data_IF_216542055896
#
_entry.id   IF_216542055896
#
_cell.length_a   1.000
_cell.length_b   1.000
_cell.length_c   1.000
_cell.angle_alpha   90.00
_cell.angle_beta   90.00
_cell.angle_gamma   90.00
#
_symmetry.space_group_name_H-M   'P 1'
#
loop_
_entity.id
_entity.type
_entity.pdbx_description
1 polymer ?
#
# COMPACT_ATOMS: atom_id res chain seq x y z
N UNK A 1 -4.36 -23.03 -21.94
CA UNK A 1 -4.52 -21.66 -22.14
C UNK A 1 -3.74 -20.94 -21.84
N UNK A 2 -3.71 -19.80 -22.37
CA UNK A 2 -2.43 -18.38 -22.09
C UNK A 2 -2.42 -17.84 -21.05
N UNK A 3 -1.59 -18.07 -20.13
CA UNK A 3 -1.45 -17.27 -19.44
C UNK A 3 -0.81 -15.64 -19.95
N UNK A 4 -1.98 -14.34 -20.11
CA UNK A 4 -1.94 -13.10 -20.39
C UNK A 4 -0.42 -12.49 -19.18
N UNK A 5 0.60 -12.38 -19.27
CA UNK A 5 1.34 -11.54 -18.62
C UNK A 5 0.53 -10.51 -18.29
N UNK A 6 0.50 -10.72 -16.45
CA UNK A 6 -0.29 -9.22 -15.93
C UNK A 6 0.82 -8.62 -15.86
N UNK A 7 1.52 -7.58 -16.57
CA UNK A 7 1.78 -6.36 -16.78
C UNK A 7 1.44 -5.30 -15.83
N UNK A 8 2.36 -5.13 -14.82
CA UNK A 8 1.90 -3.60 -13.71
C UNK A 8 1.91 -2.60 -14.67
N UNK A 9 0.44 -2.38 -15.65
CA UNK A 9 0.40 -0.84 -15.89
C UNK A 9 -0.11 0.21 -14.77
N UNK A 10 0.51 0.65 -13.62
CA UNK A 10 0.28 1.58 -13.09
C UNK A 10 0.50 2.86 -13.40
N UNK A 11 -0.31 3.69 -13.32
CA UNK A 11 -0.12 4.77 -14.35
C UNK A 11 0.73 5.89 -13.76
N UNK A 12 1.46 6.47 -14.33
CA UNK A 12 2.28 7.75 -14.51
C UNK A 12 1.76 8.40 -14.00
N UNK A 13 2.05 8.97 -12.16
CA UNK A 13 1.03 10.06 -11.69
C UNK A 13 2.17 10.99 -11.47
N UNK A 14 1.78 12.55 -11.37
CA UNK A 14 2.26 14.00 -10.97
C UNK A 14 2.01 13.80 -9.35
N UNK A 15 2.89 14.51 -8.98
CA UNK A 15 2.13 15.05 -7.47
C UNK A 15 1.27 15.71 -7.41
N UNK A 16 0.43 16.59 -8.33
CA UNK A 16 -0.82 16.79 -8.23
C UNK A 16 -1.87 15.74 -7.99
N UNK A 17 -1.79 14.90 -8.91
CA UNK A 17 -2.13 13.79 -8.90
C UNK A 17 -2.58 12.91 -7.80
N UNK A 18 -1.06 12.81 -7.06
CA UNK A 18 -1.06 12.29 -5.78
C UNK A 18 -1.82 13.06 -4.36
N UNK A 19 -1.61 14.38 -4.79
CA UNK A 19 -2.31 15.28 -3.77
C UNK A 19 -3.60 15.61 -3.93
N UNK A 20 -4.25 15.09 -4.99
CA UNK A 20 -5.86 14.86 -4.99
C UNK A 20 -6.25 13.54 -4.06
N UNK A 21 -5.18 12.36 -4.63
CA UNK A 21 -6.04 11.28 -3.55
C UNK A 21 -5.76 11.37 -2.41
N UNK A 22 -4.31 12.08 -2.04
CA UNK A 22 -4.18 12.21 -0.15
C UNK A 22 -4.77 13.44 0.02
N UNK A 23 -5.61 14.27 -0.58
CA UNK A 23 -6.12 15.12 0.24
C UNK A 23 -5.64 16.53 0.94
N UNK A 24 -3.67 16.40 0.64
CA UNK A 24 -3.36 16.78 0.98
C UNK A 24 -1.35 16.91 1.06
N UNK A 25 -0.89 17.78 1.88
CA UNK A 25 0.93 17.30 0.91
C UNK A 25 1.17 16.67 2.26
N UNK A 26 0.19 16.37 3.48
CA UNK A 26 1.28 15.74 4.32
C UNK A 26 1.81 14.16 4.60
N UNK A 27 0.52 13.23 3.70
CA UNK A 27 1.03 12.02 3.57
C UNK A 27 2.51 11.86 2.25
N UNK A 28 2.08 12.92 1.57
CA UNK A 28 3.25 12.79 0.21
C UNK A 28 4.79 13.08 1.06
N UNK A 29 4.95 14.11 2.28
CA UNK A 29 6.02 14.62 3.04
C UNK A 29 6.60 13.11 3.17
N UNK A 30 5.70 12.37 3.79
CA UNK A 30 5.99 11.10 4.78
C UNK A 30 6.30 9.77 3.56
N UNK A 31 6.06 10.05 2.53
CA UNK A 31 5.97 8.88 1.43
C UNK A 31 6.89 8.34 1.23
N UNK A 32 8.12 8.96 0.75
CA UNK A 32 9.77 8.74 0.57
C UNK A 32 10.25 7.62 1.85
N UNK A 33 10.29 8.53 3.41
CA UNK A 33 10.06 7.57 4.44
C UNK A 33 9.54 6.15 4.54
N UNK A 34 8.67 5.93 4.14
CA UNK A 34 7.69 4.40 4.22
C UNK A 34 7.65 3.68 3.81
N UNK A 35 8.39 4.31 1.79
CA UNK A 35 8.75 3.61 1.04
C UNK A 35 9.96 3.14 1.27
N UNK A 36 10.60 3.84 1.79
CA UNK A 36 12.34 3.30 1.70
C UNK A 36 12.08 2.17 3.34
N UNK A 37 11.10 2.21 4.09
CA UNK A 37 11.05 1.11 5.38
C UNK A 37 10.47 -0.38 4.10
N UNK A 38 9.79 -0.33 3.08
CA UNK A 38 9.30 -1.34 2.28
C UNK A 38 10.19 -1.74 1.24
N UNK A 39 10.96 -0.96 0.75
CA UNK A 39 12.01 -1.43 -0.10
C UNK A 39 12.80 -2.40 -0.09
N UNK A 40 13.40 -2.99 -0.71
CA UNK A 40 14.40 -4.26 -0.45
C UNK A 40 15.61 -3.78 -1.06
N UNK A 41 16.92 -4.33 -1.16
CA UNK A 41 17.92 -3.99 -1.05
C UNK A 41 18.19 -3.98 -2.81
N UNK A 42 17.75 -4.30 -3.51
CA UNK A 42 17.47 -4.58 -4.86
C UNK A 42 16.13 -3.41 -5.21
N UNK A 43 15.49 -2.90 -4.31
CA UNK A 43 14.92 -1.32 -4.84
C UNK A 43 13.38 -1.86 -5.43
N UNK A 44 12.83 -2.61 -4.93
CA UNK A 44 11.20 -3.27 -5.10
C UNK A 44 10.58 -3.06 -3.97
N UNK A 45 9.36 -2.19 -4.27
CA UNK A 45 8.30 -2.40 -3.16
C UNK A 45 7.40 -3.79 -2.94
N UNK A 46 7.37 -4.71 -2.30
CA UNK A 46 6.65 -5.64 -2.28
C UNK A 46 5.29 -5.27 -2.38
N UNK A 47 4.83 -5.75 -3.63
CA UNK A 47 3.11 -6.11 -3.92
C UNK A 47 2.88 -6.99 -5.07
N UNK A 48 1.61 -7.65 -4.63
CA UNK A 48 0.98 -8.56 -5.30
C UNK A 48 0.25 -8.05 -6.33
N UNK A 49 -0.29 -8.66 -7.52
CA UNK A 49 -1.48 -8.89 -8.32
C UNK A 49 -2.50 -9.36 -8.57
N UNK A 50 -3.84 -8.99 -8.02
CA UNK A 50 -4.70 -9.79 -8.12
C UNK A 50 -4.98 -10.91 -9.98
N UNK A 51 -4.93 -12.12 -9.93
CA UNK A 51 -4.83 -12.85 -10.60
C UNK A 51 -6.96 -13.42 -11.56
N UNK A 52 -7.92 -12.88 -10.45
CA UNK A 52 -8.85 -12.57 -10.78
C UNK A 52 -9.99 -11.40 -11.08
N UNK A 53 -8.95 -10.07 -10.48
CA UNK A 53 -9.48 -8.47 -10.98
C UNK A 53 -8.64 -8.06 -11.20
N UNK A 54 -8.41 -7.83 -12.59
CA UNK A 54 -7.26 -6.70 -13.47
C UNK A 54 -7.16 -5.32 -12.91
N UNK A 55 -6.45 -5.19 -12.58
CA UNK A 55 -5.34 -3.95 -12.24
C UNK A 55 -5.79 -3.59 -10.98
N UNK A 56 -6.17 -4.64 -10.01
CA UNK A 56 -5.85 -4.70 -8.43
C UNK A 56 -4.47 -5.01 -8.04
N UNK A 57 -3.93 -4.45 -7.32
CA UNK A 57 -2.58 -4.16 -6.34
C UNK A 57 -3.07 -4.21 -5.04
N UNK A 58 -2.63 -5.38 -4.22
CA UNK A 58 -2.18 -5.71 -2.44
C UNK A 58 -0.96 -5.36 -2.20
N UNK A 59 -0.86 -4.78 -1.46
CA UNK A 59 0.42 -4.98 -0.96
C UNK A 59 0.39 -5.23 0.97
N UNK A 60 0.93 -6.15 1.32
CA UNK A 60 1.31 -6.24 2.83
C UNK A 60 2.39 -5.41 3.56
N UNK A 61 1.99 -4.93 4.26
CA UNK A 61 2.16 -3.63 5.53
C UNK A 61 2.73 -4.23 7.08
N UNK A 62 4.25 -4.31 7.21
CA UNK A 62 4.33 -4.30 8.84
C UNK A 62 3.93 -2.98 9.47
N UNK A 63 3.52 -3.59 10.44
CA UNK A 63 2.83 -2.47 11.95
C UNK A 63 4.14 -1.81 12.04
N UNK A 64 4.41 -0.61 12.69
CA UNK A 64 4.97 -0.54 13.21
C UNK A 64 5.57 -0.58 14.56
N UNK A 65 4.12 -0.72 14.83
CA UNK A 65 3.94 -1.16 16.44
C UNK A 65 3.87 -2.34 17.30
N UNK A 66 3.79 -3.13 16.10
CA UNK A 66 3.96 -4.82 16.26
C UNK A 66 4.68 -4.92 15.01
N UNK A 67 5.58 -6.35 15.58
CA UNK A 67 6.51 -6.93 14.24
C UNK A 67 5.11 -8.49 13.99
N UNK A 68 4.54 -8.62 14.31
CA UNK A 68 3.21 -9.57 14.47
C UNK A 68 2.47 -9.46 13.50
N UNK A 69 1.71 -7.70 13.63
CA UNK A 69 0.73 -7.87 12.89
C UNK A 69 1.19 -7.27 11.50
N UNK A 70 0.58 -7.35 10.81
CA UNK A 70 0.43 -6.79 9.12
C UNK A 70 -0.63 -6.03 8.74
N UNK A 71 -0.62 -5.69 7.75
CA UNK A 71 -1.73 -4.40 7.25
C UNK A 71 -2.08 -5.04 5.88
N UNK A 72 -3.05 -5.36 5.33
CA UNK A 72 -3.05 -5.38 3.97
C UNK A 72 -3.69 -4.18 3.38
N UNK A 73 -3.00 -3.44 2.18
CA UNK A 73 -3.97 -2.38 1.61
C UNK A 73 -3.50 -2.58 -0.27
N UNK A 74 -4.85 -2.61 -0.03
CA UNK A 74 -5.53 -2.72 -1.57
C UNK A 74 -5.48 -1.11 -2.37
N UNK A 75 -5.28 -1.48 -3.58
CA UNK A 75 -5.36 -0.30 -4.76
C UNK A 75 -5.78 -1.00 -5.85
N UNK A 76 -6.90 -0.43 -6.19
CA UNK A 76 -7.67 -0.48 -7.54
C UNK A 76 -7.05 0.72 -8.68
N UNK A 77 -6.57 0.29 -9.60
CA UNK A 77 -5.95 1.42 -10.67
C UNK A 77 -6.51 1.14 -12.02
N UNK A 78 -6.25 2.26 -13.05
CA UNK A 78 -6.60 1.80 -14.36
C UNK A 78 -5.05 2.36 -15.03
N UNK A 79 -5.22 2.15 -16.71
CA UNK A 79 -4.21 3.25 -16.99
C UNK A 79 -3.57 4.42 -16.84
N UNK A 80 -4.92 5.18 -16.50
CA UNK A 80 -4.37 6.89 -16.12
C UNK A 80 -4.73 7.45 -14.90
N UNK A 81 -5.21 6.19 -14.22
CA UNK A 81 -5.09 6.94 -12.72
C UNK A 81 -5.51 5.66 -11.60
N UNK A 82 -5.53 5.92 -10.06
CA UNK A 82 -5.96 5.58 -9.34
C UNK A 82 -7.45 5.62 -8.82
N UNK A 83 -8.29 4.87 -8.66
CA UNK A 83 -9.85 4.33 -8.46
C UNK A 83 -9.97 4.40 -7.42
N UNK A 84 -9.77 3.24 -6.78
CA UNK A 84 -10.01 3.28 -5.37
C UNK A 84 -8.78 2.78 -4.36
N UNK A 85 -8.97 2.96 -3.16
CA UNK A 85 -7.99 2.26 -2.28
C UNK A 85 -8.76 2.07 -0.70
N UNK A 86 -7.73 0.87 -0.38
CA UNK A 86 -8.84 0.90 1.28
C UNK A 86 -7.03 0.07 2.03
N UNK A 87 -6.84 0.60 2.97
CA UNK A 87 -5.91 -0.02 4.24
C UNK A 87 -6.45 -0.43 5.29
N UNK A 88 -6.28 -1.52 5.87
CA UNK A 88 -6.94 -2.25 6.95
C UNK A 88 -6.29 -1.91 8.38
N UNK A 89 -5.09 -0.46 8.01
CA UNK A 89 -4.72 0.43 9.18
C UNK A 89 -5.45 1.07 10.11
N UNK A 90 -5.25 1.42 11.41
CA UNK A 90 -6.75 2.59 11.96
C UNK A 90 -6.47 3.49 11.35
N UNK A 91 -5.57 3.90 10.83
CA UNK A 91 -5.34 5.58 10.17
C UNK A 91 -6.43 5.34 8.64
N UNK A 92 -6.01 4.19 7.89
CA UNK A 92 -6.93 3.98 6.78
C UNK A 92 -8.19 4.31 7.02
N UNK A 93 -8.65 3.18 8.05
CA UNK A 93 -10.32 3.45 8.02
C UNK A 93 -10.71 4.53 8.52
N UNK A 94 -10.10 5.72 9.24
CA UNK A 94 -10.77 6.76 10.07
C UNK A 94 -10.39 7.95 8.75
N UNK A 95 -9.78 8.18 8.36
CA UNK A 95 -9.16 9.06 7.78
C UNK A 95 -9.83 9.53 6.00
N UNK A 96 -10.54 10.74 5.61
CA UNK A 96 -10.28 11.23 4.30
C UNK A 96 -9.23 11.44 3.59
N UNK A 97 -9.61 10.67 2.36
CA UNK A 97 -8.11 10.57 1.42
C UNK A 97 -7.45 8.92 2.27
N UNK A 98 -5.92 8.96 2.31
CA UNK A 98 -5.83 7.89 2.30
C UNK A 98 -4.62 8.16 3.61
N UNK A 99 -3.89 6.61 3.96
CA UNK A 99 -3.03 6.64 5.37
C UNK A 99 -1.78 6.79 4.34
N UNK A 100 -0.48 6.93 5.30
CA UNK A 100 0.64 6.97 4.50
C UNK A 100 0.89 5.61 4.16
N UNK A 101 0.90 4.49 4.34
CA UNK A 101 1.02 3.18 3.91
C UNK A 101 -0.03 3.20 2.21
N UNK A 102 -0.87 3.84 1.77
CA UNK A 102 -1.46 3.88 0.76
C UNK A 102 -0.98 4.83 -0.26
N UNK A 103 -0.15 5.90 0.56
CA UNK A 103 0.05 6.94 0.19
C UNK A 103 1.95 6.62 -0.31
N UNK A 104 2.68 5.70 0.16
CA UNK A 104 3.81 5.57 0.03
C UNK A 104 4.02 4.61 -1.12
N UNK A 105 2.81 3.38 -1.32
CA UNK A 105 2.65 2.52 -2.58
C UNK A 105 2.48 3.35 -4.01
N UNK A 106 1.38 4.46 -3.59
CA UNK A 106 1.13 4.98 -4.99
C UNK A 106 2.04 5.72 -5.36
N UNK A 107 2.92 6.68 -4.38
CA UNK A 107 4.53 7.90 -5.00
C UNK A 107 5.29 6.98 -5.45
N UNK A 108 5.59 5.63 -4.97
CA UNK A 108 6.65 4.80 -5.42
C UNK A 108 6.63 4.19 -6.33
N UNK A 109 5.21 3.42 -7.08
CA UNK A 109 4.71 2.92 -7.85
C UNK A 109 4.30 4.04 -9.14
N UNK A 110 3.84 5.47 -9.03
CA UNK A 110 3.48 6.52 -9.72
C UNK A 110 4.47 7.06 -10.13
N UNK A 111 5.24 7.39 -9.18
CA UNK A 111 6.01 8.92 -9.57
C UNK A 111 7.31 8.26 -9.40
N UNK A 112 7.87 7.62 -8.13
CA UNK A 112 9.07 7.95 -7.64
C UNK A 112 9.91 6.73 -8.41
N UNK A 113 9.64 5.87 -8.75
CA UNK A 113 10.30 4.60 -9.85
C UNK A 113 10.84 5.00 -10.79
N UNK A 114 10.07 6.34 -11.68
CA UNK A 114 10.19 6.93 -12.70
C UNK A 114 11.13 7.98 -13.12
N UNK A 115 11.30 8.59 -11.88
CA UNK A 115 12.42 9.49 -11.75
C UNK A 115 13.54 9.50 -11.19
N UNK A 116 14.47 9.45 -12.15
CA UNK A 116 15.93 9.33 -12.12
C UNK A 116 17.10 10.22 -10.82
N UNK A 117 15.96 10.06 -9.77
CA UNK A 117 16.96 10.66 -8.50
C UNK A 117 17.97 9.80 -7.86
N UNK A 118 19.22 10.32 -7.50
CA UNK A 118 20.60 9.58 -7.54
C UNK A 118 20.20 9.05 -6.38
N UNK A 119 19.63 8.93 -5.31
CA UNK A 119 19.87 8.32 -3.80
C UNK A 119 19.68 6.86 -3.55
N UNK A 120 18.64 6.21 -4.18
CA UNK A 120 18.00 5.16 -4.08
C UNK A 120 17.67 4.61 -5.83
N UNK A 121 18.44 3.54 -5.98
CA UNK A 121 18.35 2.95 -7.53
C UNK A 121 16.99 2.13 -7.25
N UNK A 122 15.81 2.87 -7.86
CA UNK A 122 14.38 1.73 -7.88
C UNK A 122 14.84 0.18 -9.29
N UNK A 123 14.35 -0.38 -8.58
CA UNK A 123 14.95 -1.22 -10.26
C UNK A 123 14.10 -1.05 -11.22
N UNK A 124 14.39 -1.47 -12.51
CA UNK A 124 13.77 -1.27 -13.55
C UNK A 124 13.32 -2.65 -14.06
N UNK A 125 13.07 -3.68 -13.29
CA UNK A 125 12.80 -4.86 -13.64
C UNK A 125 11.64 -5.07 -12.57
N UNK A 126 10.85 -3.94 -11.83
CA UNK A 126 10.15 -4.50 -10.74
C UNK A 126 8.81 -5.46 -11.28
N UNK A 127 8.76 -5.39 -12.87
CA UNK A 127 7.18 -6.07 -13.06
C UNK A 127 7.61 -7.49 -12.73
N UNK A 128 9.10 -8.11 -12.97
CA UNK A 128 9.43 -9.87 -12.82
C UNK A 128 9.50 -10.46 -11.04
N UNK A 129 9.12 -9.22 -10.13
CA UNK A 129 9.11 -9.45 -8.74
C UNK A 129 7.55 -9.32 -8.30
N UNK A 130 6.57 -9.37 -9.43
CA UNK A 130 5.14 -9.25 -8.87
C UNK A 130 4.75 -10.71 -8.37
N UNK A 131 3.88 -10.81 -7.68
CA UNK A 131 3.48 -12.00 -7.22
C UNK A 131 1.99 -12.27 -7.30
N UNK A 132 0.91 -13.39 -7.18
CA UNK A 132 -0.08 -13.17 -6.94
C UNK A 132 -0.89 -13.23 -5.56
N UNK A 133 -1.60 -11.98 -5.86
CA UNK A 133 -1.99 -11.71 -4.63
C UNK A 133 -3.38 -12.52 -3.78
N UNK A 134 -3.51 -13.49 -5.06
CA UNK A 134 -4.83 -14.95 -4.71
C UNK A 134 -4.03 -15.60 -3.02
N UNK A 135 -2.81 -15.57 -3.49
CA UNK A 135 -2.04 -16.45 -2.62
C UNK A 135 -1.98 -16.64 -1.02
N UNK A 136 -2.33 -14.36 -0.93
CA UNK A 136 -2.41 -14.18 0.52
C UNK A 136 -3.61 -14.32 0.91
N UNK A 137 -4.87 -13.98 0.50
CA UNK A 137 -5.56 -14.09 1.32
C UNK A 137 -6.51 -15.42 1.61
N UNK A 138 -5.86 -17.05 1.28
CA UNK A 138 -5.80 -17.92 1.45
C UNK A 138 -5.40 -18.28 3.23
N UNK A 139 -4.74 -17.73 3.86
CA UNK A 139 -4.18 -17.67 5.37
C UNK A 139 -5.46 -17.25 6.46
N UNK A 140 -5.99 -18.14 6.99
CA UNK A 140 -6.95 -17.75 7.72
C UNK A 140 -6.16 -17.25 8.89
N UNK A 141 -6.22 -16.01 8.95
CA UNK A 141 -5.56 -15.63 10.38
C UNK A 141 -6.60 -15.42 11.69
N UNK A 142 -6.35 -15.95 12.16
CA UNK A 142 -7.03 -16.16 13.58
C UNK A 142 -6.98 -15.21 14.54
N UNK A 143 -7.79 -13.85 14.22
CA UNK A 143 -7.64 -12.61 15.41
C UNK A 143 -8.15 -13.12 16.46
N UNK A 144 -6.96 -13.18 17.87
CA UNK A 144 -7.19 -13.36 19.20
C UNK A 144 -7.62 -11.71 19.26
N UNK A 145 -8.64 -11.15 19.56
CA UNK A 145 -9.02 -10.20 20.10
C UNK A 145 -8.41 -9.87 21.34
N UNK A 146 -7.51 -9.37 21.80
CA UNK A 146 -6.97 -8.91 23.30
C UNK A 146 -6.26 -7.35 23.04
N UNK A 147 -8.09 -6.67 23.28
CA UNK A 147 -8.70 -5.18 23.74
C UNK A 147 -9.46 -5.30 24.98
N UNK A 148 -8.98 -5.92 26.04
CA UNK A 148 -9.95 -5.47 27.03
C UNK A 148 -10.04 -4.07 27.21
N UNK A 149 -10.63 -3.05 26.93
CA UNK A 149 -11.04 -2.06 27.49
C UNK A 149 -12.31 -1.99 28.42
N UNK A 150 -11.18 -1.72 29.67
CA UNK A 150 -12.21 -1.89 30.69
C UNK A 150 -12.82 0.13 30.36
N UNK A 151 -14.44 0.15 31.16
CA UNK A 151 -14.53 1.22 31.01
C UNK A 151 -15.12 0.91 32.72
N UNK A 152 -13.90 2.07 33.45
CA UNK A 152 -14.20 2.82 34.40
C UNK A 152 -15.86 3.33 34.24
N UNK A 153 -16.72 2.91 35.25
CA UNK A 153 -18.19 3.82 35.19
C UNK A 153 -18.19 4.53 36.72
N UNK A 154 -17.30 6.14 36.05
CA UNK A 154 -16.95 7.47 36.69
C UNK A 154 -18.95 7.42 37.82
N UNK A 155 -18.63 7.64 38.87
CA UNK A 155 -19.58 7.56 39.99
C UNK A 155 -20.78 8.40 39.59
N UNK A 156 -22.40 7.66 40.07
CA UNK A 156 -23.10 8.46 39.79
C UNK A 156 -24.26 8.38 41.09
N UNK A 157 -23.23 9.75 42.03
CA UNK A 157 -24.28 10.28 43.11
C UNK A 157 -24.59 9.34 44.32
#
# INVERSE_FOLDING_TARGET
MGGESTALDFPLLSKDDIKGITMGVFQIKQASSYANEHIDEAGHYEVWLSTEKKNLLLASIQSKHSNRKQYYAIIQYDSTTVKEWCCQCPNGNRTIGCCSHICSIIWYLGLARHNKTPSRQFSNNYMNFLKDATLMLSSDDEETDDDDVVYELADSE
#
